data_IF_317497191801
#
_entry.id   IF_317497191801
#
_cell.length_a   1.000
_cell.length_b   1.000
_cell.length_c   1.000
_cell.angle_alpha   90.00
_cell.angle_beta   90.00
_cell.angle_gamma   90.00
#
_symmetry.space_group_name_H-M   'P 1'
#
loop_
_entity.id
_entity.type
_entity.pdbx_description
1 polymer ?
#
# COMPACT_ATOMS: atom_id res chain seq x y z
N UNK A 1 -23.37 0.00 -15.15
CA UNK A 1 -23.18 -1.60 -15.08
C UNK A 1 -21.89 -2.07 -15.51
N UNK A 2 -20.42 -0.79 -16.49
CA UNK A 2 -19.44 -1.10 -16.31
C UNK A 2 -18.97 -0.08 -17.31
N UNK A 3 -18.24 1.02 -16.56
CA UNK A 3 -17.67 1.88 -17.52
C UNK A 3 -16.30 1.41 -18.30
N UNK A 4 -15.73 0.88 -18.09
CA UNK A 4 -14.40 0.30 -18.21
C UNK A 4 -15.14 -0.76 -19.64
N UNK A 5 -14.34 -0.88 -21.19
CA UNK A 5 -15.05 -1.51 -22.25
C UNK A 5 -14.13 -2.37 -21.83
N UNK A 6 -12.82 -2.82 -21.43
CA UNK A 6 -12.25 -4.15 -21.02
C UNK A 6 -13.16 -5.49 -20.02
N UNK A 7 -13.30 -4.06 -18.91
CA UNK A 7 -13.90 -5.05 -17.94
C UNK A 7 -15.70 -5.49 -18.44
N UNK A 8 -16.45 -4.23 -19.43
CA UNK A 8 -17.55 -5.11 -19.88
C UNK A 8 -17.20 -6.22 -20.82
N UNK A 9 -15.95 -6.48 -22.08
CA UNK A 9 -15.69 -7.53 -22.70
C UNK A 9 -15.50 -8.88 -21.78
N UNK A 10 -14.63 -8.62 -20.76
CA UNK A 10 -14.51 -9.32 -19.53
C UNK A 10 -15.78 -10.52 -18.85
N UNK A 11 -16.70 -9.77 -18.73
CA UNK A 11 -17.85 -9.95 -18.02
C UNK A 11 -19.00 -10.47 -18.94
N UNK A 12 -18.57 -10.29 -20.28
CA UNK A 12 -19.53 -10.45 -21.40
C UNK A 12 -19.31 -11.88 -21.96
N UNK A 13 -18.12 -11.89 -21.95
CA UNK A 13 -17.43 -13.45 -21.93
C UNK A 13 -17.49 -14.66 -21.42
N UNK A 14 -17.69 -14.04 -19.64
CA UNK A 14 -17.94 -14.77 -18.78
C UNK A 14 -19.57 -15.19 -18.97
N UNK A 15 -20.22 -14.70 -19.39
CA UNK A 15 -21.97 -14.74 -19.51
C UNK A 15 -21.87 -15.74 -20.72
N UNK A 16 -21.28 -15.77 -21.70
CA UNK A 16 -21.29 -16.64 -22.81
C UNK A 16 -20.51 -17.98 -22.28
N UNK A 17 -19.64 -17.76 -21.52
CA UNK A 17 -18.62 -19.11 -21.08
C UNK A 17 -17.82 -19.84 -21.84
N UNK A 18 -17.05 -20.61 -21.61
CA UNK A 18 -16.13 -21.26 -22.95
C UNK A 18 -17.10 -21.91 -24.01
N UNK A 19 -16.88 -21.90 -25.14
CA UNK A 19 -17.53 -22.54 -26.28
C UNK A 19 -19.17 -22.38 -26.11
N UNK A 20 -19.74 -21.45 -25.20
CA UNK A 20 -20.88 -21.03 -25.23
C UNK A 20 -21.57 -21.80 -23.81
N UNK A 21 -21.09 -22.44 -23.06
CA UNK A 21 -21.72 -23.17 -22.06
C UNK A 21 -22.67 -23.15 -21.27
N UNK A 22 -22.23 -22.08 -20.61
CA UNK A 22 -23.05 -21.37 -19.67
C UNK A 22 -24.35 -20.79 -20.51
N UNK A 23 -24.07 -19.88 -21.69
CA UNK A 23 -25.56 -19.48 -22.42
C UNK A 23 -26.28 -21.06 -22.73
N UNK A 24 -26.16 -21.90 -23.24
CA UNK A 24 -26.26 -22.98 -23.44
C UNK A 24 -26.78 -23.67 -22.36
N UNK A 25 -26.28 -23.41 -21.14
CA UNK A 25 -27.15 -24.56 -19.90
C UNK A 25 -28.51 -23.24 -19.10
N UNK A 26 -28.56 -22.27 -19.37
CA UNK A 26 -29.08 -21.44 -19.19
C UNK A 26 -30.01 -21.35 -20.07
N UNK A 27 -30.06 -21.49 -21.12
CA UNK A 27 -31.30 -21.93 -22.04
C UNK A 27 -32.10 -23.34 -21.14
N UNK A 28 -31.63 -24.39 -21.23
CA UNK A 28 -32.14 -25.54 -20.94
C UNK A 28 -32.69 -25.33 -19.10
N UNK A 29 -32.51 -24.55 -19.00
CA UNK A 29 -33.08 -24.19 -17.61
C UNK A 29 -34.32 -23.64 -17.60
N UNK A 30 -34.42 -22.81 -18.05
CA UNK A 30 -35.34 -21.76 -18.54
C UNK A 30 -36.32 -21.79 -19.71
N UNK A 31 -36.06 -22.51 -20.08
CA UNK A 31 -36.63 -23.18 -21.58
C UNK A 31 -36.68 -21.96 -22.17
N UNK A 32 -35.71 -20.61 -22.34
CA UNK A 32 -35.56 -19.53 -23.30
C UNK A 32 -34.41 -19.23 -24.50
N UNK A 33 -34.61 -18.81 -25.92
CA UNK A 33 -33.04 -18.90 -26.40
C UNK A 33 -32.65 -17.69 -26.09
N UNK A 34 -31.59 -17.26 -26.17
CA UNK A 34 -31.00 -15.92 -25.79
C UNK A 34 -29.64 -16.25 -26.97
N UNK A 35 -29.84 -14.75 -27.34
CA UNK A 35 -29.02 -14.73 -28.00
C UNK A 35 -28.04 -13.15 -27.86
N UNK A 36 -26.64 -12.95 -27.82
CA UNK A 36 -25.66 -12.25 -27.03
C UNK A 36 -24.92 -11.38 -28.66
N UNK A 37 -25.56 -10.48 -28.59
CA UNK A 37 -24.90 -9.29 -30.15
C UNK A 37 -24.65 -7.95 -29.06
N UNK A 38 -23.08 -8.09 -29.69
CA UNK A 38 -22.62 -6.65 -28.87
C UNK A 38 -23.12 -6.35 -27.21
N UNK A 39 -23.51 -5.24 -27.80
CA UNK A 39 -23.62 -4.45 -26.07
C UNK A 39 -25.03 -4.95 -25.52
N UNK A 40 -25.37 -5.80 -26.41
CA UNK A 40 -27.31 -5.99 -26.16
C UNK A 40 -27.70 -7.87 -26.06
N UNK A 41 -28.74 -8.07 -25.20
CA UNK A 41 -29.08 -9.68 -24.96
C UNK A 41 -30.39 -9.67 -24.90
N UNK A 42 -30.79 -10.62 -26.18
CA UNK A 42 -32.03 -10.69 -26.58
C UNK A 42 -32.50 -11.94 -26.10
N UNK A 43 -33.67 -11.90 -25.76
CA UNK A 43 -33.83 -13.13 -24.96
C UNK A 43 -36.14 -13.73 -25.30
N UNK A 44 -35.78 -15.01 -25.77
CA UNK A 44 -37.27 -15.56 -26.31
C UNK A 44 -37.98 -16.16 -25.34
N UNK A 45 -39.00 -16.54 -25.11
CA UNK A 45 -39.18 -17.76 -23.92
C UNK A 45 -40.64 -17.11 -23.25
N UNK A 46 -40.88 -18.48 -22.19
CA UNK A 46 -42.05 -18.18 -21.76
C UNK A 46 -41.71 -16.92 -20.54
N UNK A 47 -42.74 -16.13 -19.91
CA UNK A 47 -42.80 -14.98 -19.17
C UNK A 47 -41.60 -15.16 -18.25
N UNK A 48 -42.35 -16.49 -17.32
CA UNK A 48 -40.89 -16.62 -15.96
C UNK A 48 -39.79 -16.99 -16.41
N UNK A 49 -39.97 -17.53 -17.87
CA UNK A 49 -37.93 -17.68 -17.46
C UNK A 49 -37.31 -16.61 -18.01
N UNK A 50 -37.93 -15.72 -18.85
CA UNK A 50 -37.91 -14.45 -19.40
C UNK A 50 -37.38 -13.32 -18.08
N UNK A 51 -38.16 -13.27 -16.94
CA UNK A 51 -37.53 -12.80 -15.76
C UNK A 51 -36.36 -13.09 -15.28
N UNK A 52 -36.32 -14.50 -15.36
CA UNK A 52 -35.42 -15.22 -14.81
C UNK A 52 -33.53 -14.86 -15.01
N UNK A 53 -34.00 -14.63 -16.93
CA UNK A 53 -32.79 -14.57 -17.55
C UNK A 53 -32.39 -13.03 -17.41
N UNK A 54 -33.51 -12.42 -17.27
CA UNK A 54 -33.44 -10.34 -17.15
C UNK A 54 -32.21 -10.51 -15.72
N UNK A 55 -32.77 -11.54 -14.60
CA UNK A 55 -32.15 -10.78 -13.28
C UNK A 55 -30.89 -11.09 -13.52
N UNK A 56 -30.64 -12.67 -14.04
CA UNK A 56 -28.85 -13.44 -14.37
C UNK A 56 -28.34 -12.36 -15.20
N UNK A 57 -28.74 -12.00 -16.09
CA UNK A 57 -27.76 -10.95 -17.21
C UNK A 57 -27.44 -9.94 -16.20
N UNK A 58 -28.41 -8.70 -15.40
CA UNK A 58 -27.74 -7.82 -14.49
C UNK A 58 -27.14 -8.32 -13.11
N UNK A 59 -27.33 -9.59 -13.02
CA UNK A 59 -26.46 -9.81 -11.69
C UNK A 59 -24.73 -10.06 -12.54
N UNK A 60 -25.20 -10.70 -13.59
CA UNK A 60 -23.78 -10.85 -14.35
C UNK A 60 -22.78 -9.45 -14.41
N UNK A 61 -23.76 -8.77 -14.94
CA UNK A 61 -22.97 -7.47 -15.12
C UNK A 61 -22.51 -6.79 -13.94
N UNK A 62 -23.47 -7.13 -12.59
CA UNK A 62 -23.39 -5.65 -11.28
C UNK A 62 -21.68 -7.19 -10.87
N UNK A 63 -21.17 -7.88 -11.37
CA UNK A 63 -19.98 -8.69 -10.80
C UNK A 63 -20.01 -10.01 -10.05
N UNK A 64 -21.52 -10.46 -10.24
CA UNK A 64 -21.56 -11.89 -9.97
C UNK A 64 -21.35 -12.82 -11.23
N UNK A 65 -20.81 -13.84 -10.69
CA UNK A 65 -20.46 -15.02 -11.28
C UNK A 65 -21.33 -15.52 -11.91
N UNK A 66 -21.82 -16.05 -13.17
CA UNK A 66 -22.80 -16.89 -14.30
C UNK A 66 -22.74 -18.02 -13.37
N UNK A 67 -21.97 -19.01 -12.75
CA UNK A 67 -22.07 -20.37 -12.13
C UNK A 67 -23.17 -20.17 -11.01
N UNK A 68 -22.70 -19.21 -10.03
CA UNK A 68 -23.10 -19.46 -8.96
C UNK A 68 -24.98 -18.81 -8.91
N UNK A 69 -25.60 -17.98 -9.94
CA UNK A 69 -26.90 -17.83 -10.54
C UNK A 69 -27.38 -19.01 -10.98
N UNK A 70 -26.26 -19.98 -11.87
CA UNK A 70 -27.11 -21.34 -12.39
C UNK A 70 -26.97 -22.61 -11.76
N UNK A 71 -26.00 -22.51 -10.43
CA UNK A 71 -26.56 -23.41 -9.95
C UNK A 71 -27.65 -23.36 -8.58
N UNK A 72 -28.44 -22.22 -8.26
CA UNK A 72 -29.32 -21.46 -7.78
C UNK A 72 -30.60 -21.88 -8.85
N UNK A 73 -30.27 -21.71 -10.15
CA UNK A 73 -31.85 -21.96 -11.04
C UNK A 73 -31.64 -23.58 -10.90
N UNK A 74 -30.98 -24.59 -10.90
CA UNK A 74 -30.91 -25.89 -11.49
C UNK A 74 -31.53 -25.83 -10.34
N UNK A 75 -31.11 -25.53 -8.80
CA UNK A 75 -31.39 -26.21 -7.71
C UNK A 75 -32.98 -25.77 -7.29
N UNK A 76 -33.57 -24.53 -8.15
CA UNK A 76 -34.82 -24.63 -8.15
C UNK A 76 -35.75 -25.39 -8.68
N UNK A 77 -35.38 -25.98 -10.04
CA UNK A 77 -35.85 -26.49 -11.00
C UNK A 77 -35.84 -28.15 -10.70
N UNK A 78 -34.64 -28.19 -9.46
CA UNK A 78 -35.38 -29.32 -9.16
C UNK A 78 -35.71 -29.57 -8.06
N UNK A 79 -35.75 -28.48 -7.09
CA UNK A 79 -37.57 -28.49 -5.90
C UNK A 79 -38.78 -27.97 -6.51
N UNK A 80 -38.86 -27.56 -7.62
CA UNK A 80 -39.85 -27.60 -8.54
C UNK A 80 -40.30 -29.03 -8.80
N UNK A 81 -39.52 -29.86 -9.06
CA UNK A 81 -39.99 -31.14 -9.64
C UNK A 81 -40.23 -32.05 -8.34
N UNK A 82 -39.23 -32.23 -7.42
CA UNK A 82 -40.23 -32.80 -6.38
C UNK A 82 -41.35 -32.53 -5.63
N UNK A 83 -42.15 -33.48 -5.03
CA UNK A 83 -43.77 -33.00 -4.41
C UNK A 83 -43.72 -32.09 -3.62
N UNK A 84 -42.70 -32.67 -2.52
CA UNK A 84 -42.88 -32.79 -1.07
C UNK A 84 -41.66 -31.43 -0.76
N UNK A 85 -41.42 -30.52 -1.49
CA UNK A 85 -40.95 -29.67 -1.41
C UNK A 85 -41.63 -27.98 -1.72
N UNK A 86 -42.73 -28.37 -2.54
CA UNK A 86 -43.29 -27.33 -3.80
C UNK A 86 -43.72 -26.02 -2.74
N UNK A 87 -44.34 -26.13 -1.64
CA UNK A 87 -45.08 -25.52 -1.19
C UNK A 87 -44.58 -25.03 -0.17
N UNK A 88 -43.19 -25.03 0.30
CA UNK A 88 -42.31 -24.45 1.30
C UNK A 88 -41.06 -23.36 0.70
N UNK A 89 -40.64 -23.01 1.73
CA UNK A 89 -39.82 -21.48 1.18
C UNK A 89 -38.32 -21.96 1.12
N UNK A 90 -37.78 -21.54 0.01
CA UNK A 90 -36.35 -22.04 -1.05
C UNK A 90 -35.40 -21.18 0.07
N UNK A 91 -35.65 -19.78 0.67
CA UNK A 91 -34.80 -18.98 1.06
C UNK A 91 -33.51 -19.67 1.49
N UNK A 92 -33.50 -20.51 2.82
CA UNK A 92 -32.56 -21.07 3.20
C UNK A 92 -31.48 -22.27 2.51
N UNK A 93 -32.10 -22.60 1.58
CA UNK A 93 -31.98 -23.67 0.72
C UNK A 93 -30.80 -23.10 -0.53
N UNK A 94 -31.10 -21.75 -0.95
CA UNK A 94 -30.86 -21.20 -2.00
C UNK A 94 -29.21 -20.94 -1.46
N UNK A 95 -27.98 -21.50 -2.76
CA UNK A 95 -26.90 -20.59 -2.51
C UNK A 95 -27.19 -19.16 -2.98
N UNK A 96 -27.03 -18.24 -1.94
CA UNK A 96 -26.90 -16.55 -2.27
C UNK A 96 -25.52 -16.42 -2.00
N UNK A 97 -25.51 -15.78 -3.35
CA UNK A 97 -24.03 -14.91 -3.74
C UNK A 97 -23.61 -13.99 -2.89
N UNK A 98 -22.92 -14.18 -1.72
CA UNK A 98 -22.31 -13.16 -0.67
C UNK A 98 -21.71 -12.41 -1.29
N UNK A 99 -21.29 -11.16 -1.44
CA UNK A 99 -20.20 -10.16 -1.79
C UNK A 99 -18.97 -10.52 -1.40
N UNK A 100 -17.71 -10.97 -0.71
CA UNK A 100 -16.87 -10.88 -0.16
C UNK A 100 -16.14 -9.31 -0.03
N UNK A 101 -16.80 -8.72 0.84
CA UNK A 101 -16.41 -6.99 1.12
C UNK A 101 -15.55 -7.43 2.36
N UNK A 102 -14.11 -7.28 1.69
CA UNK A 102 -12.84 -7.23 2.09
C UNK A 102 -12.97 -5.78 2.47
N UNK A 103 -12.48 -5.61 4.38
CA UNK A 103 -12.45 -4.94 4.84
C UNK A 103 -10.70 -4.03 4.86
N UNK A 104 -11.52 -2.77 3.42
CA UNK A 104 -10.20 -1.69 3.21
C UNK A 104 -9.60 -1.37 4.32
N UNK A 105 -8.36 -1.93 4.92
CA UNK A 105 -7.59 -0.97 6.23
C UNK A 105 -8.33 0.42 4.64
N UNK A 106 -8.26 1.64 6.57
CA UNK A 106 -8.58 2.80 6.36
C UNK A 106 -6.79 3.40 5.92
N UNK A 107 -6.55 3.97 5.08
CA UNK A 107 -5.40 4.18 4.85
C UNK A 107 -5.38 5.91 4.99
N UNK A 108 -4.65 6.38 5.86
CA UNK A 108 -4.71 7.44 6.64
C UNK A 108 -4.84 8.91 5.09
N UNK A 109 -6.08 9.64 5.11
CA UNK A 109 -6.15 10.43 4.04
C UNK A 109 -4.98 11.72 4.27
N UNK A 110 -3.88 11.13 2.97
CA UNK A 110 -3.29 12.11 2.38
C UNK A 110 -3.67 13.30 2.02
N UNK A 111 -3.56 14.61 2.36
CA UNK A 111 -4.41 15.62 1.77
C UNK A 111 -3.63 15.91 0.50
N UNK A 112 -4.70 15.83 -0.50
CA UNK A 112 -4.23 16.56 -1.89
C UNK A 112 -3.36 17.49 -2.26
N UNK A 113 -2.49 17.76 -2.52
CA UNK A 113 -1.74 19.31 -2.53
C UNK A 113 -2.81 20.16 -3.63
N UNK A 114 -2.97 21.01 -3.44
CA UNK A 114 -3.72 22.39 -3.88
C UNK A 114 -3.09 22.50 -5.82
N UNK A 115 -4.25 22.28 -6.95
CA UNK A 115 -3.74 21.77 -8.09
C UNK A 115 -3.01 23.19 -8.72
N UNK A 116 -2.02 23.17 -8.95
CA UNK A 116 -0.84 24.28 -9.50
C UNK A 116 -1.11 23.85 -10.84
N UNK A 117 -1.61 24.45 -11.58
CA UNK A 117 -2.09 24.88 -13.10
C UNK A 117 -0.45 24.84 -13.74
N UNK A 118 1.21 25.54 -13.21
CA UNK A 118 2.07 25.60 -13.75
C UNK A 118 3.15 24.23 -12.95
N UNK A 119 3.69 23.52 -14.49
CA UNK A 119 4.21 22.82 -13.91
C UNK A 119 6.13 23.01 -12.83
N UNK A 120 6.12 22.47 -11.51
CA UNK A 120 7.24 22.82 -10.83
C UNK A 120 8.47 23.14 -11.67
N UNK A 121 9.10 23.72 -10.92
CA UNK A 121 10.69 24.18 -11.89
C UNK A 121 11.04 22.90 -12.07
N UNK A 122 11.74 22.93 -13.28
CA UNK A 122 13.25 21.53 -13.95
C UNK A 122 13.92 21.75 -12.49
N UNK A 123 14.51 20.60 -11.92
CA UNK A 123 15.28 20.57 -11.15
C UNK A 123 17.05 20.90 -11.83
N UNK A 124 17.93 22.18 -11.49
CA UNK A 124 18.70 22.42 -11.75
C UNK A 124 19.86 20.95 -12.04
N UNK A 125 20.27 21.02 -13.51
CA UNK A 125 21.42 20.11 -13.44
C UNK A 125 22.75 20.35 -11.89
N UNK A 126 23.49 19.21 -12.09
CA UNK A 126 24.73 19.90 -11.16
C UNK A 126 25.40 21.38 -12.02
N UNK A 127 25.46 21.39 -13.72
CA UNK A 127 26.57 22.20 -14.18
C UNK A 127 25.53 23.47 -13.83
N UNK A 128 24.33 23.84 -13.70
CA UNK A 128 23.80 24.41 -13.16
C UNK A 128 24.10 25.20 -11.83
N UNK A 129 23.88 24.40 -10.75
CA UNK A 129 24.11 25.17 -9.67
C UNK A 129 25.83 24.83 -9.37
N UNK A 130 26.73 24.51 -10.23
CA UNK A 130 28.12 25.21 -9.99
C UNK A 130 28.28 26.58 -10.99
N UNK A 131 27.52 26.72 -11.63
CA UNK A 131 27.69 27.78 -12.31
C UNK A 131 26.81 29.12 -11.61
N UNK A 132 25.58 28.46 -11.10
CA UNK A 132 25.05 29.73 -10.02
C UNK A 132 26.33 30.09 -8.74
N UNK A 133 26.72 28.91 -8.14
CA UNK A 133 27.51 29.26 -7.30
C UNK A 133 28.96 29.76 -7.67
N UNK A 134 29.08 29.76 -8.56
CA UNK A 134 29.95 30.29 -9.33
C UNK A 134 31.46 29.67 -9.07
N UNK A 135 31.29 28.59 -8.60
CA UNK A 135 32.33 27.16 -8.49
C UNK A 135 32.94 26.58 -9.73
N UNK A 136 31.98 27.04 -11.02
CA UNK A 136 32.72 25.79 -12.18
C UNK A 136 33.37 26.89 -12.46
N UNK A 137 34.10 28.34 -12.84
CA UNK A 137 34.42 28.45 -13.47
C UNK A 137 36.26 28.19 -12.35
N UNK A 138 36.01 28.19 -10.94
CA UNK A 138 37.00 28.68 -10.09
C UNK A 138 37.84 26.97 -10.79
N UNK A 139 39.61 27.21 -10.83
CA UNK A 139 40.13 25.98 -10.70
C UNK A 139 40.66 25.31 -10.09
N UNK A 140 40.51 24.01 -9.85
CA UNK A 140 40.44 23.29 -8.45
C UNK A 140 41.38 23.69 -7.87
N UNK A 141 43.03 24.42 -7.90
CA UNK A 141 43.98 24.61 -7.25
C UNK A 141 43.08 26.02 -6.29
N UNK A 142 41.87 26.74 -6.77
CA UNK A 142 41.91 27.72 -6.15
C UNK A 142 40.22 27.52 -5.31
N UNK A 143 40.19 26.38 -5.63
CA UNK A 143 38.50 25.54 -4.73
C UNK A 143 39.45 25.33 -3.29
N UNK A 144 40.23 24.46 -3.57
CA UNK A 144 41.33 24.11 -2.59
C UNK A 144 41.53 25.06 -1.89
N UNK A 145 42.04 26.14 -1.93
CA UNK A 145 42.76 27.78 -1.05
C UNK A 145 41.58 27.78 -0.46
N UNK A 146 40.25 28.57 -1.24
CA UNK A 146 39.08 28.76 -0.52
C UNK A 146 38.56 27.48 0.38
N UNK A 147 38.26 26.15 0.38
CA UNK A 147 38.35 25.72 1.44
C UNK A 147 39.13 25.39 2.94
N UNK A 148 40.33 25.89 2.15
CA UNK A 148 41.76 25.79 3.37
C UNK A 148 41.55 27.04 4.20
N UNK A 149 40.96 27.82 3.58
CA UNK A 149 40.54 29.13 4.51
C UNK A 149 39.45 28.92 5.01
N UNK A 150 37.97 28.41 4.32
CA UNK A 150 37.26 28.65 5.45
C UNK A 150 37.12 27.47 6.45
N UNK A 151 38.41 26.22 6.53
CA UNK A 151 38.11 25.60 7.82
C UNK A 151 39.20 26.11 9.11
N UNK A 152 40.17 26.85 8.17
CA UNK A 152 41.27 27.88 9.29
C UNK A 152 40.49 28.43 9.89
N UNK A 153 39.64 29.51 9.42
CA UNK A 153 38.62 30.37 9.71
C UNK A 153 37.26 29.75 11.25
N UNK A 154 36.78 28.50 10.68
CA UNK A 154 35.81 27.77 11.66
C UNK A 154 36.60 27.15 12.46
N UNK A 155 37.83 26.61 12.39
CA UNK A 155 39.19 26.84 13.06
C UNK A 155 38.80 27.71 14.50
N UNK A 156 39.30 28.48 13.56
CA UNK A 156 39.48 29.80 15.01
C UNK A 156 38.25 30.62 15.76
N UNK A 157 36.50 30.31 14.69
CA UNK A 157 35.87 31.02 15.53
C UNK A 157 35.89 29.63 16.56
N UNK A 158 36.06 28.30 16.30
CA UNK A 158 35.75 27.33 16.81
C UNK A 158 36.72 27.66 18.56
N UNK A 159 37.56 27.69 18.37
CA UNK A 159 38.36 28.02 19.36
C UNK A 159 38.28 29.32 20.50
N UNK A 160 37.87 30.46 19.56
CA UNK A 160 37.60 31.53 20.18
C UNK A 160 36.52 31.18 20.97
N UNK A 161 35.12 30.35 20.73
CA UNK A 161 33.85 29.96 21.12
C UNK A 161 34.49 29.52 22.45
N UNK A 162 35.46 27.96 22.21
CA UNK A 162 35.90 27.61 23.44
C UNK A 162 36.32 28.17 24.37
N UNK A 163 37.12 29.17 24.55
CA UNK A 163 38.06 29.96 24.71
C UNK A 163 37.47 31.45 25.74
N UNK A 164 35.75 31.57 25.06
CA UNK A 164 34.91 32.52 25.60
C UNK A 164 34.28 31.46 26.57
N UNK A 165 33.65 30.55 26.76
CA UNK A 165 33.10 29.83 27.54
C UNK A 165 34.03 29.64 28.91
N UNK A 166 35.65 28.65 28.51
CA UNK A 166 36.47 28.21 29.26
C UNK A 166 36.96 29.45 30.50
N UNK A 167 36.68 31.12 29.75
CA UNK A 167 36.90 32.43 30.03
C UNK A 167 35.27 33.04 31.30
N UNK A 168 34.09 32.18 30.89
CA UNK A 168 33.11 32.51 31.49
C UNK A 168 32.99 31.79 32.18
N UNK A 169 33.07 30.07 32.56
CA UNK A 169 33.28 29.46 33.58
C UNK A 169 33.55 29.78 35.19
N UNK A 170 34.41 30.57 35.66
CA UNK A 170 34.94 30.54 36.45
C UNK A 170 33.82 32.12 37.24
N UNK A 171 33.36 32.94 36.36
CA UNK A 171 32.50 33.95 36.63
C UNK A 171 31.02 34.06 37.04
N UNK A 172 30.56 32.78 36.41
CA UNK A 172 29.23 32.27 36.64
C UNK A 172 29.45 31.68 38.11
N UNK A 173 28.63 32.26 39.09
CA UNK A 173 28.29 31.95 40.52
C UNK A 173 27.47 30.56 40.62
N UNK A 174 28.04 29.62 41.51
CA UNK A 174 27.48 28.41 41.25
C UNK A 174 26.35 28.06 42.09
N UNK A 175 25.63 27.57 41.12
CA UNK A 175 24.33 27.54 41.96
C UNK A 175 23.92 27.08 43.06
N UNK A 176 23.77 27.37 44.56
CA UNK A 176 23.65 27.25 45.76
C UNK A 176 22.56 26.29 45.81
N UNK A 177 23.04 25.14 46.61
CA UNK A 177 22.39 23.66 46.44
C UNK A 177 20.90 24.20 47.55
N UNK A 178 19.75 24.29 47.00
CA UNK A 178 18.26 24.55 47.80
C UNK A 178 18.35 23.10 48.33
N UNK A 179 18.85 23.17 49.75
CA UNK A 179 19.00 21.87 50.80
C UNK A 179 17.34 20.93 50.74
N UNK A 180 16.91 20.12 49.98
CA UNK A 180 16.00 19.10 49.73
C UNK A 180 16.35 17.93 50.52
N UNK A 181 16.04 17.63 51.74
CA UNK A 181 15.93 16.66 52.98
C UNK A 181 16.22 15.49 52.11
N UNK A 182 17.60 15.17 51.88
CA UNK A 182 17.70 13.35 51.53
C UNK A 182 16.91 12.68 52.68
N UNK A 183 16.49 11.20 51.68
CA UNK A 183 16.09 10.06 51.87
C UNK A 183 17.30 9.03 51.42
N UNK A 184 18.06 8.32 52.31
CA UNK A 184 19.27 7.62 51.56
C UNK A 184 18.24 6.44 51.06
N UNK A 185 18.64 5.85 50.09
CA UNK A 185 18.29 4.35 49.69
C UNK A 185 19.41 3.76 48.83
N UNK A 186 20.85 3.44 49.47
CA UNK A 186 21.28 2.32 48.71
C UNK A 186 21.49 2.02 47.21
N UNK A 187 23.17 1.92 47.28
CA UNK A 187 23.70 1.14 46.18
C UNK A 187 23.53 1.03 44.82
N UNK A 188 24.69 1.64 44.30
CA UNK A 188 24.96 1.34 42.32
C UNK A 188 24.87 -0.12 41.99
N UNK A 189 23.90 -0.65 41.63
CA UNK A 189 24.08 -2.12 40.62
C UNK A 189 24.22 -1.66 39.51
N UNK A 190 25.05 -2.27 39.15
CA UNK A 190 25.51 -1.99 37.84
C UNK A 190 24.74 -2.83 37.22
N UNK A 191 23.84 -2.47 36.29
CA UNK A 191 22.84 -3.30 35.31
C UNK A 191 23.47 -4.09 34.55
N UNK A 192 24.18 -5.37 34.68
CA UNK A 192 24.84 -6.56 33.91
C UNK A 192 24.02 -6.76 32.49
N UNK A 193 22.32 -6.67 32.74
CA UNK A 193 21.59 -7.02 31.21
C UNK A 193 21.44 -5.91 30.35
N UNK A 194 21.89 -4.82 30.74
CA UNK A 194 21.98 -3.52 29.35
C UNK A 194 23.46 -3.98 29.04
N UNK A 195 24.47 -4.39 29.56
CA UNK A 195 26.02 -4.67 29.41
C UNK A 195 25.88 -5.45 28.23
N UNK A 196 25.40 -7.06 29.07
CA UNK A 196 25.03 -8.24 27.93
C UNK A 196 24.33 -7.97 26.43
N UNK A 197 23.49 -7.05 26.50
CA UNK A 197 22.53 -6.55 25.57
C UNK A 197 23.75 -5.66 24.49
N UNK A 198 24.55 -4.61 25.01
CA UNK A 198 25.38 -4.12 24.56
C UNK A 198 26.10 -5.01 23.74
N UNK A 199 26.58 -5.77 24.11
CA UNK A 199 27.94 -6.69 23.56
C UNK A 199 27.62 -7.50 22.58
N UNK A 200 26.16 -8.27 22.98
CA UNK A 200 25.33 -9.23 21.60
C UNK A 200 24.83 -8.03 20.80
N UNK A 201 24.70 -7.27 20.44
CA UNK A 201 24.42 -6.03 19.46
C UNK A 201 25.56 -5.81 18.87
N UNK A 202 26.81 -5.59 19.70
CA UNK A 202 28.59 -5.98 19.08
C UNK A 202 28.60 -6.77 18.56
N UNK A 203 28.66 -7.81 18.84
CA UNK A 203 28.72 -9.09 18.27
C UNK A 203 28.00 -9.35 16.89
N UNK A 204 26.76 -9.21 16.75
CA UNK A 204 25.92 -8.99 15.85
C UNK A 204 26.57 -8.22 14.24
N UNK A 205 26.83 -7.14 14.66
CA UNK A 205 27.59 -6.04 13.64
C UNK A 205 28.70 -6.57 13.27
N UNK A 206 29.65 -7.75 13.85
CA UNK A 206 31.21 -7.89 13.85
C UNK A 206 30.70 -8.85 12.80
N UNK A 207 29.97 -9.79 13.14
CA UNK A 207 29.37 -11.05 12.29
C UNK A 207 28.80 -10.12 10.64
N UNK A 208 27.95 -9.71 10.77
CA UNK A 208 26.94 -8.96 9.68
C UNK A 208 28.15 -8.25 8.86
N UNK A 209 29.58 -7.50 9.49
CA UNK A 209 30.97 -6.91 8.83
C UNK A 209 31.73 -8.23 8.14
N UNK A 210 31.60 -9.27 8.67
CA UNK A 210 32.57 -10.23 8.01
C UNK A 210 31.66 -11.49 6.82
N UNK A 211 30.65 -10.93 7.15
CA UNK A 211 29.60 -12.09 6.18
C UNK A 211 29.80 -11.02 5.00
N UNK A 212 30.20 -9.56 4.96
CA UNK A 212 30.09 -8.61 3.51
C UNK A 212 31.13 -9.16 3.16
N UNK A 213 32.46 -8.66 3.69
CA UNK A 213 33.81 -8.81 3.80
C UNK A 213 34.08 -10.51 2.24
N UNK A 214 33.27 -11.46 3.02
CA UNK A 214 33.63 -12.55 1.87
C UNK A 214 32.90 -12.49 1.13
N UNK A 215 31.54 -11.60 1.05
CA UNK A 215 31.12 -12.08 -0.32
C UNK A 215 31.45 -11.09 -1.10
N UNK A 216 32.45 -10.29 -0.75
CA UNK A 216 33.95 -8.93 -1.84
C UNK A 216 34.15 -9.71 -2.50
N UNK A 217 34.83 -10.63 -1.48
CA UNK A 217 36.19 -11.69 -2.10
C UNK A 217 35.69 -12.87 -3.13
N UNK A 218 34.81 -13.13 -3.95
CA UNK A 218 34.91 -13.93 -4.09
C UNK A 218 33.96 -13.39 -5.76
N UNK A 219 34.05 -12.40 -5.98
CA UNK A 219 33.94 -11.92 -7.12
C UNK A 219 35.11 -11.05 -7.67
#
# INVERSE_FOLDING_TARGET
MCRDKEIFVKRRNRLLGRDNNTLLALEKLTDCTITVQGGTVAIIGPYKGVLKVMSVVKDCMSNVHPLHLLNSLHLQKAFSEDPSLKDEDWSNLLPVYKAKTAQKKKKPKKQKKPYNPLPPPQIESKMDKEMEEGSYFLTMIEKKKKQTQQDKEQQRARSDKIQAEKRALPYVPPEEPVVKKAKVSKSDDVDIEKLKKKVSAQKKKLKKKKSKNESTALD
#
